data_IF_938041495086
#
_entry.id   IF_938041495086
#
_cell.length_a   1.000
_cell.length_b   1.000
_cell.length_c   1.000
_cell.angle_alpha   90.00
_cell.angle_beta   90.00
_cell.angle_gamma   90.00
#
_symmetry.space_group_name_H-M   'P 1'
#
loop_
_entity.id
_entity.type
_entity.pdbx_description
1 polymer ?
#
# COMPACT_ATOMS: atom_id res chain seq x y z
N UNK A 1 -4.55 34.58 0.86
CA UNK A 1 -4.06 33.34 0.43
C UNK A 1 -3.03 33.84 0.67
N UNK A 2 -2.44 32.86 1.88
CA UNK A 2 -1.09 33.22 2.39
C UNK A 2 0.08 31.85 2.21
N UNK A 3 0.68 32.63 1.39
CA UNK A 3 2.02 31.56 0.60
C UNK A 3 2.81 30.87 1.78
N UNK A 4 2.86 31.29 2.78
CA UNK A 4 3.59 31.41 4.66
C UNK A 4 3.75 29.75 4.90
N UNK A 5 2.08 29.14 4.75
CA UNK A 5 2.33 28.54 5.46
C UNK A 5 2.69 26.87 4.55
N UNK A 6 3.08 27.40 3.13
CA UNK A 6 3.81 26.19 2.37
C UNK A 6 4.71 25.96 2.66
N UNK A 7 5.92 26.97 3.17
CA UNK A 7 7.01 26.81 3.02
C UNK A 7 7.22 26.37 4.89
N UNK A 8 6.50 26.48 5.77
CA UNK A 8 6.99 26.13 7.12
C UNK A 8 6.88 24.32 7.27
N UNK A 9 6.02 23.75 6.26
CA UNK A 9 6.14 22.60 6.05
C UNK A 9 7.53 21.83 5.33
N UNK A 10 8.18 22.54 4.36
CA UNK A 10 9.44 22.30 3.95
C UNK A 10 10.77 22.36 4.59
N UNK A 11 10.77 23.45 4.95
CA UNK A 11 11.69 23.81 6.18
C UNK A 11 12.19 22.85 7.10
N UNK A 12 11.52 21.97 7.36
CA UNK A 12 11.72 20.89 8.28
C UNK A 12 12.06 20.01 7.44
N UNK A 13 12.51 19.84 6.90
CA UNK A 13 12.95 18.38 5.64
C UNK A 13 14.22 18.38 5.25
N UNK A 14 15.17 19.16 6.00
CA UNK A 14 16.58 19.18 6.36
C UNK A 14 16.89 18.33 7.66
N UNK A 15 16.10 18.17 8.25
CA UNK A 15 16.47 17.90 10.42
C UNK A 15 15.98 16.43 10.25
N UNK A 16 15.41 15.75 10.37
CA UNK A 16 15.03 14.45 10.80
C UNK A 16 14.69 13.83 9.74
N UNK A 17 15.22 13.08 8.91
CA UNK A 17 15.05 12.15 8.47
C UNK A 17 16.15 10.61 8.77
N UNK A 18 15.69 9.84 9.54
CA UNK A 18 15.90 8.49 10.38
C UNK A 18 15.86 7.31 9.04
N UNK A 19 16.40 7.78 7.84
CA UNK A 19 16.24 7.06 6.63
C UNK A 19 18.03 6.75 6.53
N UNK A 20 18.21 5.29 6.56
CA UNK A 20 17.62 4.36 6.55
C UNK A 20 18.68 3.33 6.22
N UNK A 21 17.86 2.05 7.21
CA UNK A 21 18.67 0.80 7.08
C UNK A 21 19.64 0.51 5.98
N UNK A 22 19.01 0.84 4.67
CA UNK A 22 19.60 0.80 3.50
C UNK A 22 20.18 2.03 2.78
N UNK A 23 19.72 3.49 3.12
CA UNK A 23 21.72 4.19 2.97
C UNK A 23 22.35 3.53 3.94
N UNK A 24 22.51 3.47 5.00
CA UNK A 24 23.53 2.74 5.77
C UNK A 24 24.38 1.47 5.19
N UNK A 25 23.25 0.66 4.91
CA UNK A 25 24.35 -0.29 3.86
C UNK A 25 24.99 -0.02 2.59
N UNK A 26 24.12 1.10 1.75
CA UNK A 26 24.80 1.88 0.54
C UNK A 26 25.86 2.32 1.05
N UNK A 27 25.71 3.46 2.04
CA UNK A 27 27.11 3.78 2.79
C UNK A 27 28.15 2.92 3.12
N UNK A 28 27.67 1.75 3.47
CA UNK A 28 28.76 0.78 4.08
C UNK A 28 29.42 0.29 2.53
N UNK A 29 28.54 -0.20 1.22
CA UNK A 29 29.40 -0.53 0.19
C UNK A 29 30.13 0.65 -0.20
N UNK A 30 30.03 1.96 -0.15
CA UNK A 30 31.10 2.80 -0.30
C UNK A 30 32.11 2.84 0.54
N UNK A 31 32.11 2.69 0.96
CA UNK A 31 33.34 2.56 1.99
C UNK A 31 34.39 1.31 1.77
N UNK A 32 34.07 0.22 1.16
CA UNK A 32 34.11 -0.81 0.91
C UNK A 32 34.68 -0.83 -0.93
N UNK A 33 34.24 0.54 -1.44
CA UNK A 33 34.62 0.32 -2.94
C UNK A 33 35.25 1.68 -3.44
N UNK A 34 36.38 1.89 -2.66
CA UNK A 34 36.93 3.14 -3.02
C UNK A 34 37.89 3.04 -4.51
N UNK A 35 36.38 3.09 -5.92
CA UNK A 35 36.97 3.54 -6.96
C UNK A 35 35.84 3.18 -8.27
N UNK A 36 35.57 3.94 -9.07
CA UNK A 36 35.32 3.79 -10.06
C UNK A 36 33.34 3.56 -10.46
N UNK A 37 32.66 4.07 -9.80
CA UNK A 37 31.06 4.33 -10.43
C UNK A 37 31.35 6.12 -11.66
N UNK A 38 30.93 5.29 -12.52
CA UNK A 38 30.54 6.46 -13.64
C UNK A 38 29.75 7.95 -13.27
N UNK A 39 29.67 8.75 -13.92
CA UNK A 39 28.95 9.59 -13.91
C UNK A 39 27.54 9.36 -13.75
N UNK A 40 27.32 8.74 -15.10
CA UNK A 40 26.16 8.09 -15.55
C UNK A 40 25.57 7.02 -14.22
N UNK A 41 26.33 6.14 -13.58
CA UNK A 41 26.09 5.41 -12.52
C UNK A 41 25.08 6.13 -11.79
N UNK A 42 26.37 7.22 -11.02
CA UNK A 42 25.92 8.47 -10.26
C UNK A 42 24.54 8.97 -10.54
N UNK A 43 24.15 9.20 -11.64
CA UNK A 43 22.83 9.75 -11.89
C UNK A 43 22.08 9.07 -12.05
N UNK A 44 22.07 7.27 -11.95
CA UNK A 44 21.00 6.45 -12.13
C UNK A 44 20.82 6.05 -10.90
N UNK A 45 21.71 6.09 -9.76
CA UNK A 45 21.06 6.14 -8.61
C UNK A 45 20.82 7.00 -8.13
N UNK A 46 20.86 8.62 -8.20
CA UNK A 46 19.94 9.43 -7.71
C UNK A 46 19.01 9.62 -8.00
N UNK A 47 18.44 9.00 -9.65
CA UNK A 47 16.97 8.71 -10.54
C UNK A 47 16.32 7.19 -9.48
N UNK A 48 17.72 6.44 -9.57
CA UNK A 48 16.59 5.61 -8.24
C UNK A 48 16.53 5.74 -7.13
N UNK A 49 17.79 6.87 -6.22
CA UNK A 49 17.01 7.34 -5.13
C UNK A 49 16.00 8.05 -4.76
N UNK A 50 15.38 9.03 -5.96
CA UNK A 50 14.52 10.10 -5.99
C UNK A 50 13.59 9.49 -6.43
N UNK A 51 13.49 7.85 -7.10
CA UNK A 51 11.98 7.51 -7.67
C UNK A 51 11.10 6.79 -6.65
N UNK A 52 12.11 6.26 -5.45
CA UNK A 52 11.52 5.51 -4.28
C UNK A 52 11.11 6.10 -3.02
N UNK A 53 10.55 7.59 -3.13
CA UNK A 53 10.37 8.53 -2.29
C UNK A 53 8.53 8.37 -2.32
N UNK A 54 8.32 7.69 -1.54
CA UNK A 54 6.97 7.10 -1.02
C UNK A 54 6.46 8.28 -0.43
N UNK A 55 5.38 9.24 -0.46
CA UNK A 55 5.02 10.03 -0.35
C UNK A 55 2.95 10.59 -0.22
N UNK A 56 2.53 11.32 0.52
CA UNK A 56 1.30 10.76 0.61
C UNK A 56 0.60 12.25 1.94
N UNK A 57 -0.33 12.70 1.38
CA UNK A 57 -1.11 13.94 2.45
C UNK A 57 -2.32 13.80 2.83
N UNK A 58 -2.61 13.66 4.30
CA UNK A 58 -4.51 13.36 4.53
C UNK A 58 -4.40 14.60 5.09
N UNK A 59 -6.24 15.38 4.74
CA UNK A 59 -6.80 16.44 5.03
C UNK A 59 -8.06 15.92 5.98
N UNK A 60 -7.67 17.10 6.67
CA UNK A 60 -9.16 16.61 7.63
C UNK A 60 -10.50 17.02 7.16
N UNK A 61 -10.82 17.87 5.91
CA UNK A 61 -11.57 18.22 5.48
C UNK A 61 -11.59 17.82 3.70
N UNK A 62 -12.96 17.88 3.21
CA UNK A 62 -12.95 17.37 2.00
C UNK A 62 -11.95 18.50 0.69
N UNK A 63 -12.00 17.78 -0.49
CA UNK A 63 -11.31 18.49 -1.45
C UNK A 63 -9.89 19.52 -0.93
N UNK A 64 -9.30 18.72 -0.25
CA UNK A 64 -8.00 18.90 0.06
C UNK A 64 -8.05 20.47 0.70
N UNK A 65 -9.08 20.42 1.76
CA UNK A 65 -9.07 21.58 3.01
C UNK A 65 -8.76 21.10 4.26
N UNK A 66 -8.64 22.79 5.11
CA UNK A 66 -8.46 22.19 6.32
C UNK A 66 -7.01 21.62 6.84
N UNK A 67 -6.66 21.11 8.28
CA UNK A 67 -5.45 20.79 7.92
C UNK A 67 -5.21 19.98 7.81
N UNK A 68 -3.64 19.86 7.10
CA UNK A 68 -2.95 18.55 6.42
C UNK A 68 -1.71 17.56 7.20
N UNK A 69 -1.30 16.82 7.09
CA UNK A 69 -0.30 15.91 7.67
C UNK A 69 0.45 15.14 6.11
N UNK A 70 1.53 15.58 5.53
CA UNK A 70 2.36 15.09 5.03
C UNK A 70 3.14 13.62 5.87
N UNK A 71 2.83 12.26 4.96
CA UNK A 71 3.64 11.42 5.24
C UNK A 71 4.25 10.87 3.99
N UNK A 72 5.48 10.41 5.04
CA UNK A 72 6.54 9.84 3.59
C UNK A 72 7.14 8.45 4.70
N UNK A 73 6.39 7.67 5.58
CA UNK A 73 6.73 6.50 6.24
C UNK A 73 5.59 6.03 6.32
N UNK A 74 5.54 4.36 7.13
CA UNK A 74 4.73 3.92 7.28
C UNK A 74 4.82 4.49 9.12
N UNK A 75 3.25 4.44 9.28
CA UNK A 75 2.87 4.73 10.11
C UNK A 75 1.81 3.95 10.92
N UNK A 76 1.93 3.40 12.47
CA UNK A 76 1.18 2.61 13.23
C UNK A 76 0.09 3.00 13.66
N UNK A 77 -0.13 4.69 14.21
CA UNK A 77 -1.31 5.12 14.24
C UNK A 77 -1.37 6.81 14.18
N UNK A 78 -2.03 7.30 13.68
CA UNK A 78 -2.01 8.73 13.07
C UNK A 78 -2.57 9.50 13.73
N UNK A 79 -3.45 8.89 14.34
CA UNK A 79 -4.18 9.81 16.06
C UNK A 79 -3.93 10.94 16.32
N UNK A 80 -2.55 11.36 16.48
CA UNK A 80 -2.05 11.80 17.24
C UNK A 80 -1.33 13.41 15.97
N UNK A 81 -1.75 12.78 14.70
CA UNK A 81 -1.68 13.91 13.32
C UNK A 81 -3.22 14.48 13.42
N UNK A 82 -3.58 13.79 13.23
CA UNK A 82 -5.21 14.46 12.88
C UNK A 82 -6.44 13.14 13.18
N UNK A 83 -7.51 13.97 13.73
CA UNK A 83 -8.96 13.28 13.93
C UNK A 83 -9.62 12.39 13.33
N UNK A 84 -9.65 13.04 12.20
CA UNK A 84 -10.61 13.07 10.73
C UNK A 84 -9.91 12.72 9.57
N UNK A 85 -10.21 12.29 8.58
CA UNK A 85 -9.29 11.90 6.92
C UNK A 85 -10.16 12.35 6.14
N UNK A 86 -10.70 12.99 5.66
CA UNK A 86 -11.94 13.45 4.44
C UNK A 86 -11.20 13.72 3.30
N UNK A 87 -9.59 13.77 2.76
CA UNK A 87 -9.09 13.80 1.31
C UNK A 87 -7.92 13.48 1.39
N UNK A 88 -7.52 13.03 0.33
CA UNK A 88 -5.84 12.50 -0.10
C UNK A 88 -5.10 12.97 -0.99
N UNK A 89 -3.81 13.44 -0.89
CA UNK A 89 -3.20 13.40 -2.26
C UNK A 89 -2.23 12.30 -1.72
N UNK A 90 -2.13 11.16 -2.86
CA UNK A 90 -1.06 10.36 -2.90
C UNK A 90 -0.22 11.06 -4.12
N UNK A 91 0.97 11.34 -3.90
CA UNK A 91 2.35 11.97 -4.59
C UNK A 91 3.10 10.71 -5.39
N UNK A 92 3.19 10.02 -4.64
CA UNK A 92 4.41 9.26 -5.25
C UNK A 92 4.17 7.28 -3.82
N UNK A 93 3.88 6.18 -4.75
CA UNK A 93 4.19 5.04 -4.37
C UNK A 93 2.46 4.32 -4.61
N UNK A 94 2.49 3.14 -3.50
CA UNK A 94 1.52 2.66 -3.30
C UNK A 94 1.27 1.80 -1.80
N UNK A 95 -0.02 3.13 -1.23
CA UNK A 95 -0.01 3.04 -0.23
C UNK A 95 -1.25 1.93 0.48
N UNK A 96 -1.64 0.84 1.52
CA UNK A 96 -2.66 0.99 2.00
C UNK A 96 -2.63 1.33 2.87
N UNK A 97 -3.73 1.77 3.66
CA UNK A 97 -4.24 2.51 4.75
C UNK A 97 -5.68 1.87 5.65
N UNK A 98 -5.46 1.74 6.82
CA UNK A 98 -6.41 1.63 7.94
C UNK A 98 -7.03 1.93 8.43
N UNK A 99 -8.50 1.56 8.61
CA UNK A 99 -9.20 2.38 9.54
C UNK A 99 -8.89 2.63 11.16
N UNK A 100 -7.72 1.53 11.63
CA UNK A 100 -7.98 1.61 13.13
C UNK A 100 -6.58 1.82 13.21
N UNK A 101 -5.98 2.16 14.13
CA UNK A 101 -4.10 2.17 14.72
C UNK A 101 -3.85 0.79 14.59
N UNK A 102 -2.28 0.19 14.44
CA UNK A 102 -1.64 -1.35 14.30
C UNK A 102 -2.41 -1.90 13.26
N UNK A 103 -2.87 -1.47 12.04
CA UNK A 103 -2.81 -1.82 10.81
C UNK A 103 -4.02 -2.38 10.76
N UNK A 104 -5.12 -1.60 11.72
CA UNK A 104 -6.46 -3.04 12.00
C UNK A 104 -7.72 -2.41 11.39
N UNK A 105 -8.90 -2.75 11.10
CA UNK A 105 -10.38 -2.38 10.28
C UNK A 105 -10.23 -2.39 8.92
N UNK A 106 -10.96 -2.00 8.31
CA UNK A 106 -11.05 -1.94 7.16
C UNK A 106 -9.64 -1.08 6.23
N UNK A 107 -9.60 -1.86 4.82
CA UNK A 107 -8.14 -1.78 4.32
C UNK A 107 -8.44 -1.10 2.76
N UNK A 108 -7.85 0.24 2.76
CA UNK A 108 -7.88 0.93 1.60
C UNK A 108 -6.58 1.02 0.81
N UNK A 109 -6.58 0.47 -0.44
CA UNK A 109 -5.76 0.91 -1.10
C UNK A 109 -5.70 1.66 -2.58
N UNK A 110 -4.74 2.99 -2.27
CA UNK A 110 -4.35 3.89 -3.32
C UNK A 110 -3.09 3.77 -3.57
N UNK A 111 -3.08 4.51 -4.85
CA UNK A 111 -2.40 4.52 -5.77
C UNK A 111 -2.34 6.15 -6.00
N UNK A 112 -0.72 6.33 -6.54
CA UNK A 112 -0.78 8.01 -7.09
C UNK A 112 -1.87 8.56 -7.66
N UNK A 113 -2.23 9.96 -6.92
CA UNK A 113 -3.54 10.50 -7.59
C UNK A 113 -4.19 11.06 -6.72
N UNK A 114 -5.46 11.81 -6.91
CA UNK A 114 -6.18 13.02 -5.70
C UNK A 114 -7.23 12.08 -5.58
N UNK A 115 -7.54 12.51 -4.40
CA UNK A 115 -9.02 11.47 -3.75
C UNK A 115 -9.59 12.91 -3.19
N UNK A 116 -10.80 13.20 -3.68
CA UNK A 116 -11.32 14.77 -2.97
C UNK A 116 -12.19 14.16 -1.81
N UNK A 117 -12.80 13.58 -1.77
CA UNK A 117 -13.48 12.41 -0.66
C UNK A 117 -13.31 11.17 -0.08
N UNK A 118 -13.80 11.06 0.88
CA UNK A 118 -13.76 9.43 1.64
C UNK A 118 -14.59 7.86 0.29
N UNK A 119 -14.78 8.82 -0.43
CA UNK A 119 -16.29 7.44 -1.16
C UNK A 119 -15.12 7.38 -2.42
N UNK A 120 -13.95 8.39 -2.60
CA UNK A 120 -13.04 7.80 -4.07
C UNK A 120 -11.86 7.08 -3.74
N UNK A 121 -11.62 6.74 -2.56
CA UNK A 121 -11.00 4.74 -2.20
C UNK A 121 -11.61 3.97 -1.55
N UNK A 122 -13.26 4.51 -1.54
CA UNK A 122 -14.01 3.46 -1.22
C UNK A 122 -14.08 2.91 0.43
N UNK A 123 -13.87 4.32 0.97
CA UNK A 123 -13.98 4.67 2.56
C UNK A 123 -15.18 3.87 2.71
N UNK A 124 -15.60 3.69 4.22
CA UNK A 124 -16.74 3.96 4.43
C UNK A 124 -17.18 4.57 5.48
N UNK A 125 -16.24 5.63 6.07
CA UNK A 125 -16.78 6.29 7.18
C UNK A 125 -14.94 7.23 6.61
N UNK A 126 -14.47 8.53 7.30
CA UNK A 126 -13.47 9.32 7.92
C UNK A 126 -12.72 8.94 8.76
N UNK A 127 -12.67 7.51 8.96
CA UNK A 127 -11.33 7.34 9.83
C UNK A 127 -10.27 6.71 9.00
N UNK A 128 -9.13 7.45 9.37
CA UNK A 128 -7.89 6.27 8.90
C UNK A 128 -6.81 6.40 9.93
N UNK A 129 -6.24 5.62 10.37
CA UNK A 129 -5.58 5.55 11.80
C UNK A 129 -4.47 4.72 11.91
N UNK A 130 -3.71 4.38 10.07
CA UNK A 130 -2.71 3.75 10.41
C UNK A 130 -2.54 3.51 8.53
N UNK A 131 -1.51 3.34 8.25
CA UNK A 131 -0.72 3.39 6.61
C UNK A 131 0.29 2.87 6.20
N UNK A 132 0.63 2.04 5.52
CA UNK A 132 1.76 1.58 5.02
C UNK A 132 1.71 1.81 3.86
N UNK A 133 3.33 1.93 3.62
CA UNK A 133 3.18 2.05 1.85
C UNK A 133 4.05 0.12 1.24
N UNK A 134 3.63 0.22 -0.20
CA UNK A 134 3.51 -1.32 -0.98
C UNK A 134 5.13 -1.23 -1.62
N UNK A 135 6.08 -1.96 -1.08
CA UNK A 135 7.31 -1.68 -2.06
C UNK A 135 7.05 -2.31 -3.52
N UNK A 136 8.05 -1.42 -4.04
CA UNK A 136 8.31 -1.69 -5.79
C UNK A 136 8.54 -3.19 -5.88
N UNK A 137 6.92 -4.27 -6.46
CA UNK A 137 7.72 -5.68 -7.03
C UNK A 137 8.58 -5.48 -8.16
N UNK A 138 9.50 -6.12 -8.45
CA UNK A 138 10.09 -6.68 -10.09
C UNK A 138 10.54 -8.12 -9.82
N UNK A 139 9.14 -8.44 -10.32
CA UNK A 139 9.12 -9.87 -10.39
C UNK A 139 7.72 -10.41 -10.87
N UNK A 140 7.66 -11.86 -10.81
CA UNK A 140 6.24 -12.29 -11.15
C UNK A 140 5.17 -12.21 -10.12
N UNK A 141 3.94 -12.00 -10.51
CA UNK A 141 2.85 -12.43 -9.70
C UNK A 141 2.25 -14.07 -9.48
N UNK A 142 2.60 -14.75 -8.49
CA UNK A 142 1.85 -16.03 -8.26
C UNK A 142 1.08 -15.77 -7.09
N UNK A 143 -0.13 -16.42 -7.08
CA UNK A 143 -1.02 -16.94 -6.04
C UNK A 143 -1.67 -18.17 -6.13
N UNK A 144 -1.57 -19.16 -5.27
CA UNK A 144 -2.82 -20.11 -4.90
C UNK A 144 -3.81 -19.61 -3.73
N UNK A 145 -5.02 -20.20 -4.34
CA UNK A 145 -6.54 -20.19 -4.03
C UNK A 145 -6.60 -21.22 -3.39
N UNK A 146 -7.60 -21.51 -2.76
CA UNK A 146 -7.83 -23.33 -1.60
C UNK A 146 -9.27 -22.64 -1.42
N UNK A 147 -10.22 -23.60 -1.95
CA UNK A 147 -11.40 -23.80 -1.39
C UNK A 147 -11.77 -24.17 0.15
N UNK A 148 -10.97 -24.78 0.90
CA UNK A 148 -10.93 -25.17 2.35
C UNK A 148 -9.84 -24.22 2.65
N UNK A 149 -9.83 -24.33 4.08
CA UNK A 149 -9.10 -23.64 5.37
C UNK A 149 -7.25 -25.23 5.34
N UNK A 150 -6.23 -24.76 5.22
CA UNK A 150 -5.05 -25.14 5.77
C UNK A 150 -4.69 -25.66 3.93
N UNK A 151 -4.84 -24.88 3.39
CA UNK A 151 -4.61 -25.39 1.71
C UNK A 151 -4.89 -26.63 1.41
N UNK A 152 -6.64 -26.95 1.72
CA UNK A 152 -7.11 -28.29 1.33
C UNK A 152 -8.42 -27.67 -0.04
N UNK A 153 -8.92 -28.90 -0.39
CA UNK A 153 -9.38 -28.89 -1.02
C UNK A 153 -9.01 -28.30 -2.68
N UNK A 154 -10.24 -28.13 -3.18
CA UNK A 154 -9.90 -27.56 -5.00
C UNK A 154 -8.54 -26.23 -4.95
N UNK A 155 -7.62 -26.63 -5.56
CA UNK A 155 -7.14 -25.54 -5.71
C UNK A 155 -6.67 -24.83 -7.04
N UNK A 156 -6.23 -23.58 -6.99
CA UNK A 156 -6.14 -22.82 -8.58
C UNK A 156 -5.26 -21.95 -8.62
N UNK A 157 -4.07 -21.93 -9.16
CA UNK A 157 -3.04 -21.06 -9.52
C UNK A 157 -3.22 -19.30 -10.44
N UNK A 158 -3.20 -18.61 -10.11
CA UNK A 158 -3.41 -17.27 -10.60
C UNK A 158 -2.10 -16.21 -10.73
N UNK A 159 -1.69 -15.93 -12.25
CA UNK A 159 -0.70 -15.03 -12.50
C UNK A 159 -1.32 -13.34 -12.65
N UNK A 160 -2.58 -13.44 -12.76
CA UNK A 160 -3.35 -12.58 -13.61
C UNK A 160 -4.12 -12.21 -12.83
N UNK A 161 -5.44 -10.76 -12.93
CA UNK A 161 -5.96 -9.86 -12.09
C UNK A 161 -6.93 -10.89 -12.57
N UNK A 162 -8.71 -10.78 -11.36
CA UNK A 162 -9.25 -11.98 -12.04
C UNK A 162 -10.72 -10.88 -11.10
N UNK A 163 -11.53 -10.53 -12.12
CA UNK A 163 -12.54 -9.24 -11.89
C UNK A 163 -13.99 -10.38 -11.35
N UNK A 164 -13.80 -11.41 -11.50
CA UNK A 164 -14.76 -12.50 -11.02
C UNK A 164 -14.34 -13.52 -10.97
N UNK A 165 -14.04 -14.00 -9.90
CA UNK A 165 -13.90 -15.24 -8.65
C UNK A 165 -14.36 -16.75 -9.03
N UNK A 166 -15.98 -16.33 -9.45
CA UNK A 166 -17.05 -17.60 -9.35
C UNK A 166 -16.80 -18.01 -10.72
N UNK A 167 -16.50 -17.14 -11.75
CA UNK A 167 -16.44 -17.56 -13.14
C UNK A 167 -15.04 -18.58 -13.73
N UNK A 168 -13.64 -18.26 -12.90
CA UNK A 168 -12.19 -18.40 -13.05
C UNK A 168 -12.55 -20.10 -12.31
N UNK A 169 -12.63 -19.87 -10.73
CA UNK A 169 -12.92 -20.65 -9.67
C UNK A 169 -13.79 -21.83 -9.27
N UNK A 170 -14.82 -21.62 -9.98
CA UNK A 170 -16.20 -21.53 -9.44
C UNK A 170 -16.58 -22.17 -8.61
N UNK A 171 -15.99 -21.36 -7.34
CA UNK A 171 -16.65 -21.24 -5.40
C UNK A 171 -16.77 -19.38 -5.50
N UNK A 172 -17.52 -19.61 -4.30
CA UNK A 172 -17.95 -18.30 -4.03
C UNK A 172 -16.93 -17.75 -3.32
N UNK A 173 -16.38 -18.87 -2.35
CA UNK A 173 -16.03 -18.78 -0.80
C UNK A 173 -14.37 -19.24 -1.25
N UNK A 174 -13.27 -18.64 -0.58
CA UNK A 174 -12.26 -18.49 -0.68
C UNK A 174 -11.59 -18.55 0.76
N UNK A 175 -11.08 -19.57 1.59
CA UNK A 175 -10.86 -20.40 2.92
C UNK A 175 -9.04 -20.07 3.57
N UNK A 176 -8.77 -20.60 2.36
CA UNK A 176 -7.17 -20.27 2.49
C UNK A 176 -6.04 -20.17 1.15
N UNK A 177 -4.98 -19.53 1.19
CA UNK A 177 -4.45 -18.81 0.22
C UNK A 177 -2.79 -18.54 0.21
N UNK A 178 -2.01 -19.18 -0.60
CA UNK A 178 -0.52 -19.11 -0.54
C UNK A 178 0.20 -18.09 -1.66
N UNK A 179 0.05 -16.46 -1.34
CA UNK A 179 1.38 -15.60 -2.24
C UNK A 179 2.43 -16.24 -2.17
N UNK A 180 2.82 -16.91 -3.67
CA UNK A 180 4.17 -17.11 -3.57
C UNK A 180 4.82 -16.21 -4.10
N UNK A 181 4.47 -15.15 -4.68
CA UNK A 181 4.92 -14.08 -5.21
C UNK A 181 4.26 -12.74 -5.78
N UNK A 182 4.51 -11.80 -5.35
CA UNK A 182 3.83 -10.14 -5.87
C UNK A 182 3.11 -9.82 -4.27
N UNK A 183 2.32 -8.25 -4.29
CA UNK A 183 1.75 -7.71 -3.71
C UNK A 183 0.10 -7.85 -4.41
N UNK A 184 -0.71 -8.66 -3.71
CA UNK A 184 -2.08 -8.71 -4.29
C UNK A 184 -3.38 -7.87 -3.26
N UNK A 185 -4.62 -7.25 -3.93
CA UNK A 185 -5.48 -7.11 -3.10
C UNK A 185 -6.85 -8.26 -3.82
N UNK A 186 -7.21 -8.73 -2.56
CA UNK A 186 -8.52 -8.98 -2.19
C UNK A 186 -9.82 -8.46 -2.36
N UNK A 187 -10.78 -8.38 -2.88
CA UNK A 187 -12.25 -7.75 -2.80
C UNK A 187 -13.27 -8.60 -2.40
N UNK A 188 -14.07 -8.36 -1.25
CA UNK A 188 -15.34 -9.52 -0.98
C UNK A 188 -16.42 -8.96 -2.52
N UNK A 189 -16.63 -8.37 -3.06
CA UNK A 189 -17.49 -8.11 -4.29
C UNK A 189 -16.39 -8.00 -5.49
N UNK A 190 -17.11 -8.95 -7.03
CA UNK A 190 -16.90 -8.64 -8.10
C UNK A 190 -16.50 -7.07 -8.30
N UNK A 191 -15.80 -7.41 -9.68
CA UNK A 191 -15.44 -6.26 -9.99
C UNK A 191 -14.64 -4.86 -9.42
N UNK A 192 -14.00 -5.67 -7.90
CA UNK A 192 -12.38 -4.77 -7.68
C UNK A 192 -13.75 -3.60 -6.38
N UNK A 193 -14.76 -4.55 -6.00
CA UNK A 193 -15.32 -3.64 -5.13
C UNK A 193 -15.62 -3.90 -3.75
N UNK A 194 -16.51 -3.48 -2.45
CA UNK A 194 -16.50 -3.64 -1.56
C UNK A 194 -15.22 -3.78 -0.84
N UNK A 195 -14.95 -4.40 0.68
CA UNK A 195 -13.97 -4.85 1.49
C UNK A 195 -13.06 -5.09 0.77
N UNK A 196 -11.47 -4.61 1.26
CA UNK A 196 -10.23 -4.73 0.57
C UNK A 196 -9.53 -5.18 1.34
N UNK A 197 -8.72 -6.70 0.75
CA UNK A 197 -7.71 -7.23 1.87
C UNK A 197 -6.36 -7.42 1.28
N UNK A 198 -5.61 -6.49 2.02
CA UNK A 198 -4.15 -7.01 1.26
C UNK A 198 -3.44 -7.82 1.93
N UNK A 199 -2.91 -8.78 0.62
CA UNK A 199 -2.05 -10.06 0.66
C UNK A 199 -0.46 -9.54 0.53
N UNK A 200 0.38 -9.84 1.61
CA UNK A 200 2.03 -9.88 0.95
C UNK A 200 1.89 -11.72 0.54
N UNK A 201 3.29 -11.57 0.14
CA UNK A 201 3.74 -13.10 0.09
C UNK A 201 4.02 -13.67 1.22
N UNK A 202 3.48 -14.95 1.96
CA UNK A 202 3.58 -15.69 2.64
C UNK A 202 2.11 -16.55 2.71
N UNK A 203 1.81 -17.35 3.58
CA UNK A 203 1.14 -18.34 3.94
C UNK A 203 -0.27 -17.47 4.55
N UNK A 204 -1.62 -17.86 4.39
CA UNK A 204 -2.63 -17.48 4.66
C UNK A 204 -3.69 -18.74 4.40
N UNK A 205 -3.55 -19.51 6.08
CA UNK A 205 -4.43 -20.58 6.42
C UNK A 205 -5.77 -20.36 6.55
N UNK A 206 -6.33 -19.36 6.65
CA UNK A 206 -8.01 -19.26 7.09
C UNK A 206 -7.90 -17.52 6.65
N UNK A 207 -9.06 -17.50 5.98
CA UNK A 207 -9.31 -15.97 6.21
C UNK A 207 -9.33 -14.77 6.40
N UNK A 208 -9.72 -15.16 7.74
CA UNK A 208 -8.93 -14.24 9.21
C UNK A 208 -7.48 -14.03 9.12
N UNK A 209 -6.76 -14.61 8.17
CA UNK A 209 -5.22 -14.39 8.83
C UNK A 209 -5.14 -13.29 7.42
N UNK A 210 -5.69 -12.77 6.43
CA UNK A 210 -5.84 -11.07 5.99
C UNK A 210 -7.00 -10.09 6.01
N UNK A 211 -7.21 -10.64 7.23
CA UNK A 211 -8.34 -9.74 8.46
C UNK A 211 -9.83 -9.77 7.86
N UNK A 212 -10.28 -10.89 6.79
CA UNK A 212 -11.39 -11.05 6.55
C UNK A 212 -12.37 -11.32 7.58
N UNK A 213 -13.75 -10.88 7.53
CA UNK A 213 -15.12 -11.00 8.47
C UNK A 213 -14.91 -12.94 8.11
N UNK A 214 -15.65 -12.88 6.76
CA UNK A 214 -15.93 -14.11 6.02
C UNK A 214 -14.83 -14.75 5.18
N UNK A 215 -15.14 -15.54 4.34
CA UNK A 215 -14.26 -16.28 3.38
C UNK A 215 -14.73 -15.56 1.72
N UNK A 216 -15.77 -15.24 1.55
CA UNK A 216 -16.07 -14.42 0.44
C UNK A 216 -15.34 -13.55 -0.46
N UNK A 217 -14.71 -14.15 -1.18
CA UNK A 217 -13.77 -13.31 -2.36
C UNK A 217 -14.32 -13.29 -3.60
N UNK A 218 -14.88 -11.94 -4.18
CA UNK A 218 -15.30 -12.05 -5.58
C UNK A 218 -14.76 -11.47 -6.73
N UNK A 219 -12.95 -10.86 -6.05
CA UNK A 219 -12.48 -10.20 -6.81
C UNK A 219 -10.96 -10.43 -6.41
N UNK A 220 -10.45 -10.34 -6.94
CA UNK A 220 -8.60 -9.71 -6.25
C UNK A 220 -7.67 -9.21 -8.03
N UNK A 221 -6.59 -8.87 -7.77
CA UNK A 221 -5.61 -8.14 -8.25
C UNK A 221 -4.46 -7.45 -7.80
N UNK A 222 -3.67 -7.89 -9.01
CA UNK A 222 -2.45 -7.79 -8.74
C UNK A 222 -1.80 -6.13 -8.35
N UNK A 223 -0.58 -5.62 -7.13
CA UNK A 223 -0.82 -4.11 -6.89
C UNK A 223 0.53 -4.34 -7.63
N UNK A 224 0.13 -3.42 -8.98
CA UNK A 224 1.47 -2.74 -9.77
C UNK A 224 1.71 -1.75 -9.82
N UNK A 225 2.70 -0.89 -9.87
CA UNK A 225 3.44 0.14 -9.90
C UNK A 225 2.68 0.60 -10.94
N UNK A 226 1.60 1.61 -10.50
CA UNK A 226 1.05 2.74 -11.03
C UNK A 226 1.63 4.49 -11.43
N UNK A 227 2.43 4.21 -12.33
CA UNK A 227 2.97 5.73 -12.23
C UNK A 227 2.21 6.73 -13.20
#
# INVERSE_FOLDING_TARGET
MDFSARFQCMKDKEALTAQSAVIASCLRLQENHRASLSYWERENIMLCLESDTFHIFFYEDRNFQGRCYDCSTECSDLSFYFNRCNSIRVENGNWILYEHPSYRGHQYYLWKGEYPDFQRWMGFNDYIKSCRFIPHHHGQYKMRIYEKGDFQGKMMEFLDDCPNTYDRFLFRDIHSCNVSDGHWMFYEEPNYRGRQYYLRPGEYRRFSDWGASNARIGSFRRIHDMF
#
